data_IF_679357386235
#
_entry.id   IF_679357386235
#
_cell.length_a   1.000
_cell.length_b   1.000
_cell.length_c   1.000
_cell.angle_alpha   90.00
_cell.angle_beta   90.00
_cell.angle_gamma   90.00
#
_symmetry.space_group_name_H-M   'P 1'
#
loop_
_entity.id
_entity.type
_entity.pdbx_description
1 polymer ?
#
# COMPACT_ATOMS: atom_id res chain seq x y z
N UNK A 1 -27.85 26.81 6.01
CA UNK A 1 -26.92 25.55 5.23
C UNK A 1 -27.36 24.97 4.35
N UNK A 2 -26.30 25.30 3.47
CA UNK A 2 -26.59 24.21 1.75
C UNK A 2 -26.21 22.92 1.77
N UNK A 3 -27.70 21.89 1.94
CA UNK A 3 -27.20 20.65 2.08
C UNK A 3 -25.99 20.01 1.56
N UNK A 4 -25.89 20.65 0.44
CA UNK A 4 -24.13 20.24 -0.31
C UNK A 4 -23.08 20.54 0.24
N UNK A 5 -23.02 21.26 1.24
CA UNK A 5 -21.97 21.88 2.19
C UNK A 5 -21.83 20.73 3.12
N UNK A 6 -22.83 20.47 3.92
CA UNK A 6 -22.98 19.32 5.25
C UNK A 6 -22.48 18.14 4.12
N UNK A 7 -23.13 17.76 3.40
CA UNK A 7 -22.80 16.29 2.80
C UNK A 7 -20.86 16.42 1.94
N UNK A 8 -20.52 17.31 1.75
CA UNK A 8 -19.03 17.24 1.30
C UNK A 8 -18.45 16.78 2.39
N UNK A 9 -18.38 18.08 3.69
CA UNK A 9 -18.22 17.67 5.23
C UNK A 9 -18.44 16.44 5.65
N UNK A 10 -19.55 15.97 5.96
CA UNK A 10 -19.65 14.33 6.23
C UNK A 10 -19.01 13.52 5.70
N UNK A 11 -18.73 13.64 4.10
CA UNK A 11 -18.29 12.47 3.17
C UNK A 11 -16.44 12.73 3.47
N UNK A 12 -16.43 14.02 3.54
CA UNK A 12 -14.75 13.86 3.92
C UNK A 12 -14.17 13.43 5.60
N UNK A 13 -15.17 13.49 6.54
CA UNK A 13 -14.90 13.16 7.74
C UNK A 13 -15.06 11.54 7.66
N UNK A 14 -15.82 10.98 7.39
CA UNK A 14 -16.15 9.82 6.36
C UNK A 14 -15.08 8.73 6.19
N UNK A 15 -14.43 9.67 5.11
CA UNK A 15 -13.31 8.78 4.19
C UNK A 15 -11.91 9.50 4.78
N UNK A 16 -11.76 10.37 5.67
CA UNK A 16 -10.92 10.77 6.78
C UNK A 16 -11.03 8.97 7.67
N UNK A 17 -12.04 8.88 8.29
CA UNK A 17 -11.82 8.00 9.66
C UNK A 17 -11.74 6.45 8.61
N UNK A 18 -12.41 6.35 7.23
CA UNK A 18 -12.59 5.16 6.84
C UNK A 18 -11.22 4.18 5.38
N UNK A 19 -10.49 5.61 5.49
CA UNK A 19 -9.14 5.24 4.16
C UNK A 19 -8.10 5.35 5.02
N UNK A 20 -7.85 6.40 6.53
CA UNK A 20 -6.78 6.20 6.92
C UNK A 20 -6.76 5.27 7.99
N UNK A 21 -8.21 4.65 8.56
CA UNK A 21 -8.10 3.49 9.57
C UNK A 21 -7.90 2.16 8.80
N UNK A 22 -7.96 1.94 7.35
CA UNK A 22 -8.00 1.09 6.54
C UNK A 22 -6.87 0.92 5.94
N UNK A 23 -6.59 2.08 5.62
CA UNK A 23 -4.39 1.80 4.73
C UNK A 23 -3.48 2.14 5.97
N UNK A 24 -3.63 2.96 7.23
CA UNK A 24 -2.66 2.83 8.56
C UNK A 24 -2.17 1.54 8.82
N UNK A 25 -3.00 0.58 8.50
CA UNK A 25 -2.44 -0.58 8.77
C UNK A 25 -1.12 -1.23 7.82
N UNK A 26 -0.77 -0.72 6.87
CA UNK A 26 -0.27 -0.89 5.85
C UNK A 26 0.72 -0.14 5.84
N UNK A 27 0.84 1.16 6.45
CA UNK A 27 2.19 1.97 6.25
C UNK A 27 2.51 2.02 7.56
N UNK A 28 2.13 2.18 8.98
CA UNK A 28 2.44 1.84 10.53
C UNK A 28 1.63 1.13 11.04
N UNK A 29 1.01 -0.25 10.86
CA UNK A 29 1.50 -1.34 11.25
C UNK A 29 2.48 -2.07 11.93
N UNK A 30 3.29 -1.94 10.69
CA UNK A 30 4.92 -2.58 11.20
C UNK A 30 5.59 -1.42 12.39
N UNK A 31 5.31 0.00 12.00
CA UNK A 31 6.03 0.96 13.02
C UNK A 31 5.32 0.51 14.72
N UNK A 32 3.93 0.42 14.71
CA UNK A 32 3.47 0.66 15.73
C UNK A 32 3.91 -0.76 16.70
N UNK A 33 3.90 -1.73 15.65
CA UNK A 33 4.28 -3.24 16.18
C UNK A 33 5.66 -3.45 16.72
N UNK A 34 6.21 -2.73 16.00
CA UNK A 34 7.89 -2.73 16.41
C UNK A 34 8.19 -1.40 17.73
N UNK A 35 7.09 -1.10 17.56
CA UNK A 35 7.47 -0.19 18.81
C UNK A 35 6.50 0.37 19.95
N UNK A 36 5.72 -1.24 20.53
CA UNK A 36 4.56 -1.26 21.30
C UNK A 36 5.28 -0.98 22.68
N UNK A 37 6.15 -0.66 22.99
CA UNK A 37 6.70 -0.19 24.22
C UNK A 37 6.75 0.97 24.55
N UNK A 38 6.93 1.63 23.57
CA UNK A 38 6.40 3.21 23.60
C UNK A 38 5.05 4.00 23.53
N UNK A 39 5.00 5.26 24.47
CA UNK A 39 3.85 5.42 24.64
C UNK A 39 3.14 5.97 23.70
N UNK A 40 1.86 5.78 23.30
CA UNK A 40 1.19 5.70 21.77
C UNK A 40 0.97 7.51 21.36
N UNK A 41 1.33 8.58 22.40
CA UNK A 41 1.08 9.88 21.90
C UNK A 41 2.69 10.09 21.30
N UNK A 42 4.11 9.25 21.44
CA UNK A 42 4.95 10.02 21.30
C UNK A 42 5.23 9.40 19.38
N UNK A 43 4.52 8.06 19.44
CA UNK A 43 4.22 7.62 17.65
C UNK A 43 3.59 8.53 17.33
N UNK A 44 2.36 8.75 17.74
CA UNK A 44 1.02 10.04 17.22
C UNK A 44 1.65 11.52 16.76
N UNK A 45 2.76 11.76 17.76
CA UNK A 45 3.22 13.11 17.42
C UNK A 45 4.45 13.19 15.93
N UNK A 46 4.99 11.85 15.80
CA UNK A 46 5.76 11.78 15.37
C UNK A 46 4.93 11.15 13.86
N UNK A 47 4.02 10.46 13.47
CA UNK A 47 3.42 10.76 12.15
C UNK A 47 2.24 11.70 12.12
N UNK A 48 2.01 12.09 12.85
CA UNK A 48 1.16 13.62 13.18
C UNK A 48 2.08 14.38 12.66
N UNK A 49 2.99 14.72 12.77
CA UNK A 49 4.06 15.70 12.05
C UNK A 49 4.67 15.48 11.03
N UNK A 50 4.27 14.09 10.48
CA UNK A 50 4.79 14.23 9.17
C UNK A 50 3.65 13.85 8.02
N UNK A 51 2.36 14.44 8.86
CA UNK A 51 0.81 14.31 8.25
C UNK A 51 1.40 15.59 8.40
N UNK A 52 1.13 16.58 8.55
CA UNK A 52 1.02 18.06 9.05
C UNK A 52 1.65 18.55 8.13
N UNK A 53 3.16 18.26 7.57
CA UNK A 53 4.12 18.63 6.92
C UNK A 53 3.87 18.52 5.58
N UNK A 54 3.22 17.07 4.96
CA UNK A 54 2.80 16.81 4.38
C UNK A 54 1.43 17.69 3.51
N UNK A 55 0.83 17.68 4.32
CA UNK A 55 -0.68 18.76 3.92
C UNK A 55 0.06 19.70 3.79
N UNK A 56 0.85 20.88 4.62
CA UNK A 56 0.96 21.90 4.54
C UNK A 56 1.91 22.09 3.05
N UNK A 57 2.50 21.50 2.76
CA UNK A 57 3.71 21.43 1.94
C UNK A 57 3.16 21.67 0.69
N UNK A 58 1.92 19.91 0.48
CA UNK A 58 1.09 19.87 -0.43
C UNK A 58 0.41 21.27 -0.82
N UNK A 59 -0.05 21.67 -0.05
CA UNK A 59 -1.37 23.15 0.09
C UNK A 59 -0.60 24.30 -0.56
N UNK A 60 0.59 24.68 0.12
CA UNK A 60 1.78 25.86 -0.19
C UNK A 60 2.15 25.32 -1.28
N UNK A 61 2.44 24.39 -2.25
CA UNK A 61 3.19 23.88 -3.34
C UNK A 61 2.41 24.22 -4.52
N UNK A 62 0.89 23.51 -4.75
CA UNK A 62 0.31 23.26 -5.17
C UNK A 62 -1.34 23.89 -5.43
N UNK A 63 -0.87 25.42 -4.62
CA UNK A 63 -2.13 26.64 -4.90
C UNK A 63 -3.20 26.61 -3.94
N UNK A 64 -2.95 25.75 -2.64
CA UNK A 64 -4.53 25.28 -2.14
C UNK A 64 -4.62 23.74 -2.53
N UNK A 65 -4.05 22.95 -3.68
CA UNK A 65 -4.05 21.88 -3.59
C UNK A 65 -3.53 20.82 -2.77
N UNK A 66 -3.94 20.03 -2.13
CA UNK A 66 -3.41 18.83 -0.75
C UNK A 66 -3.42 17.38 -1.67
N UNK A 67 -3.67 17.06 -2.74
CA UNK A 67 -3.82 16.59 -3.80
C UNK A 67 -2.80 16.04 -4.66
N UNK A 68 -1.83 16.59 -4.68
CA UNK A 68 -0.43 17.32 -5.15
C UNK A 68 -0.61 16.75 -6.95
N UNK A 69 -1.88 17.20 -7.24
CA UNK A 69 -2.74 17.39 -8.83
C UNK A 69 -3.11 16.04 -9.16
N UNK A 70 -3.45 15.29 -8.55
CA UNK A 70 -4.09 13.81 -8.02
C UNK A 70 -5.37 13.94 -8.76
N UNK A 71 -6.04 14.79 -8.29
CA UNK A 71 -7.14 15.93 -8.69
C UNK A 71 -7.88 16.16 -9.87
N UNK A 72 -7.04 16.39 -10.33
CA UNK A 72 -6.93 17.04 -12.00
C UNK A 72 -7.34 16.23 -13.11
N UNK A 73 -7.77 14.84 -12.86
CA UNK A 73 -8.44 14.15 -14.15
C UNK A 73 -9.64 13.93 -13.49
N UNK A 74 -10.08 14.73 -12.19
CA UNK A 74 -11.67 14.17 -11.54
C UNK A 74 -12.35 15.03 -11.58
N UNK A 75 -13.83 15.14 -11.97
CA UNK A 75 -14.75 16.40 -11.99
C UNK A 75 -14.88 17.06 -10.66
N UNK A 76 -14.89 18.33 -10.09
CA UNK A 76 -15.45 18.70 -8.88
C UNK A 76 -16.94 18.58 -9.08
N UNK A 77 -17.56 18.47 -7.90
CA UNK A 77 -19.01 18.16 -8.01
C UNK A 77 -19.20 19.51 -6.88
N UNK A 78 -19.87 20.29 -7.40
CA UNK A 78 -20.51 21.15 -6.45
C UNK A 78 -21.72 20.60 -5.55
N UNK A 79 -22.60 20.16 -6.47
CA UNK A 79 -23.85 19.95 -6.11
C UNK A 79 -23.65 17.91 -5.40
N UNK A 80 -22.84 17.92 -4.48
CA UNK A 80 -22.39 16.40 -4.01
C UNK A 80 -23.94 16.13 -3.39
N UNK A 81 -24.62 14.84 -3.99
CA UNK A 81 -25.57 14.25 -3.60
C UNK A 81 -25.62 12.98 -2.18
N UNK A 82 -26.53 13.07 -1.46
CA UNK A 82 -25.82 11.77 -0.30
C UNK A 82 -25.53 10.42 -0.60
N UNK A 83 -25.53 10.05 -1.97
CA UNK A 83 -25.19 8.86 -2.45
C UNK A 83 -23.29 8.92 -2.45
N UNK A 84 -22.85 10.04 -2.55
CA UNK A 84 -21.54 9.98 -2.41
C UNK A 84 -21.16 9.28 -1.12
N UNK A 85 -22.07 9.71 0.26
CA UNK A 85 -21.33 8.93 1.42
C UNK A 85 -21.30 7.72 1.39
N UNK A 86 -22.59 6.74 0.62
CA UNK A 86 -22.23 5.47 0.33
C UNK A 86 -20.49 4.89 0.21
N UNK A 87 -19.46 5.01 -0.50
CA UNK A 87 -18.03 4.34 -0.90
C UNK A 87 -17.57 4.77 0.83
N UNK A 88 -17.04 5.62 1.87
CA UNK A 88 -16.94 5.88 2.78
C UNK A 88 -17.73 5.18 3.76
N UNK A 89 -18.84 4.84 4.08
CA UNK A 89 -19.84 3.98 4.55
C UNK A 89 -19.53 2.63 4.53
N UNK A 90 -19.48 2.17 3.03
CA UNK A 90 -19.27 0.79 2.77
C UNK A 90 -17.73 0.53 3.42
N UNK A 91 -16.78 1.01 3.34
CA UNK A 91 -15.29 1.03 3.59
C UNK A 91 -15.29 1.25 4.61
N UNK A 92 -16.26 1.96 5.62
CA UNK A 92 -15.89 1.69 6.97
C UNK A 92 -16.48 0.36 7.40
N UNK A 93 -17.70 -0.21 7.05
CA UNK A 93 -18.42 -1.48 7.22
C UNK A 93 -17.18 -2.87 7.20
N UNK A 94 -16.47 -2.84 6.07
CA UNK A 94 -15.84 -2.97 5.59
C UNK A 94 -14.39 -3.85 5.89
N UNK A 95 -14.17 -2.41 6.79
CA UNK A 95 -12.67 -2.23 7.11
C UNK A 95 -13.07 -3.20 8.86
N UNK A 96 -14.00 -3.26 9.24
CA UNK A 96 -14.36 -3.81 10.84
C UNK A 96 -14.12 -5.25 10.43
N UNK A 97 -14.27 -5.85 9.36
CA UNK A 97 -14.45 -7.57 8.61
C UNK A 97 -12.97 -7.79 8.89
N UNK A 98 -11.74 -6.89 8.61
CA UNK A 98 -10.31 -7.13 8.80
C UNK A 98 -10.12 -7.86 7.09
N UNK A 99 -10.74 -7.59 5.97
CA UNK A 99 -10.57 -7.36 4.93
C UNK A 99 -10.10 -6.38 4.37
N UNK A 100 -8.73 -6.19 3.75
CA UNK A 100 -7.90 -5.28 3.18
C UNK A 100 -8.90 -4.74 2.01
N UNK A 101 -9.27 -3.87 1.82
CA UNK A 101 -10.35 -3.59 0.67
C UNK A 101 -9.10 -2.09 0.00
N UNK A 102 -9.12 -2.11 -1.41
CA UNK A 102 -8.80 -1.03 -2.09
C UNK A 102 -9.61 0.49 -2.01
N UNK A 103 -9.11 1.29 -1.01
CA UNK A 103 -9.86 2.85 -0.52
C UNK A 103 -10.21 3.27 -1.93
N UNK A 104 -8.82 3.83 -2.65
CA UNK A 104 -8.95 4.66 -3.96
C UNK A 104 -9.72 3.68 -4.94
N UNK A 105 -10.11 2.65 -5.45
CA UNK A 105 -11.05 1.56 -5.88
C UNK A 105 -12.40 1.85 -5.70
N UNK A 106 -12.88 1.85 -4.26
CA UNK A 106 -14.09 2.66 -3.79
C UNK A 106 -14.31 3.88 -3.66
N UNK A 107 -13.71 4.88 -3.36
CA UNK A 107 -13.84 6.15 -3.35
C UNK A 107 -13.71 6.58 -4.50
N UNK A 108 -12.66 6.82 -5.62
CA UNK A 108 -12.60 7.50 -7.03
C UNK A 108 -13.04 7.36 -7.81
N UNK A 109 -13.48 5.73 -7.94
CA UNK A 109 -14.91 5.48 -9.24
C UNK A 109 -15.35 5.76 -9.19
N UNK A 110 -16.23 6.21 -8.04
CA UNK A 110 -17.49 6.85 -7.92
C UNK A 110 -17.27 8.18 -8.29
N UNK A 111 -16.69 9.05 -8.53
CA UNK A 111 -16.34 10.09 -8.78
C UNK A 111 -16.11 9.80 -10.31
N UNK A 112 -15.49 9.09 -11.05
CA UNK A 112 -15.05 9.21 -12.44
C UNK A 112 -14.83 7.49 -12.47
N UNK A 113 -16.18 7.07 -12.91
CA UNK A 113 -16.27 5.77 -13.54
C UNK A 113 -15.67 4.81 -14.65
N UNK A 114 -15.59 6.02 -15.30
CA UNK A 114 -14.82 5.57 -16.82
C UNK A 114 -13.27 5.41 -16.73
N UNK A 115 -12.72 5.67 -15.16
CA UNK A 115 -11.24 5.63 -14.60
C UNK A 115 -11.01 4.63 -14.18
N UNK A 116 -12.02 3.30 -14.21
CA UNK A 116 -12.09 1.90 -13.61
C UNK A 116 -10.87 1.53 -14.42
N UNK A 117 -10.88 1.28 -15.04
CA UNK A 117 -10.08 -0.02 -16.27
C UNK A 117 -8.35 1.04 -16.20
N UNK A 118 -8.11 1.94 -16.37
CA UNK A 118 -6.85 2.50 -16.06
C UNK A 118 -6.58 2.45 -14.87
N UNK A 119 -7.18 2.34 -13.98
CA UNK A 119 -7.24 2.24 -12.62
C UNK A 119 -6.47 0.58 -12.17
N UNK A 120 -7.11 -0.19 -12.63
CA UNK A 120 -7.60 -1.76 -12.79
C UNK A 120 -6.07 -2.51 -12.88
N UNK A 121 -5.55 -1.46 -14.46
CA UNK A 121 -4.87 -1.81 -15.14
C UNK A 121 -3.22 -1.54 -14.31
N UNK A 122 -3.43 -0.53 -13.53
CA UNK A 122 -1.90 0.18 -12.88
C UNK A 122 -2.14 -0.89 -11.68
N UNK A 123 -2.81 -0.95 -10.84
CA UNK A 123 -3.12 -1.49 -9.93
C UNK A 123 -2.63 -2.98 -9.80
N UNK A 124 -2.79 -3.74 -11.15
CA UNK A 124 -2.55 -4.59 -11.28
C UNK A 124 -0.57 -5.01 -11.55
N UNK A 125 -0.39 -3.77 -12.25
CA UNK A 125 0.79 -3.63 -12.63
C UNK A 125 1.54 -3.30 -11.61
N UNK A 126 1.47 -2.84 -10.53
CA UNK A 126 1.30 -2.16 -9.05
C UNK A 126 1.80 -3.19 -8.24
N UNK A 127 1.02 -4.59 -8.27
CA UNK A 127 0.89 -5.79 -8.05
C UNK A 127 2.59 -6.55 -8.68
N UNK A 128 2.63 -6.98 -9.72
CA UNK A 128 3.17 -7.11 -10.25
C UNK A 128 4.73 -6.70 -10.42
N UNK A 129 4.87 -5.57 -10.16
CA UNK A 129 5.87 -4.87 -9.84
C UNK A 129 6.51 -5.00 -8.67
N UNK A 130 5.66 -4.52 -8.04
CA UNK A 130 6.08 -5.08 -6.38
C UNK A 130 6.15 -6.38 -5.78
N UNK A 131 5.49 -7.19 -6.46
CA UNK A 131 5.94 -8.89 -6.47
C UNK A 131 7.97 -8.97 -6.75
N UNK A 132 8.03 -9.21 -7.87
CA UNK A 132 9.04 -9.08 -8.64
C UNK A 132 10.09 -8.59 -8.02
N UNK A 133 9.78 -7.05 -8.01
CA UNK A 133 10.88 -6.63 -6.83
C UNK A 133 11.07 -7.20 -5.63
N UNK A 134 10.28 -7.09 -4.74
CA UNK A 134 10.39 -8.13 -3.31
C UNK A 134 10.78 -9.39 -3.53
N UNK A 135 10.89 -10.50 -4.22
CA UNK A 135 11.86 -11.48 -4.93
C UNK A 135 13.02 -11.29 -4.75
N UNK A 136 13.30 -10.32 -5.63
CA UNK A 136 14.85 -9.92 -6.28
C UNK A 136 15.52 -9.54 -5.28
N UNK A 137 15.16 -8.46 -4.16
CA UNK A 137 15.63 -7.71 -2.99
C UNK A 137 15.62 -8.52 -1.62
N UNK A 138 14.52 -9.31 -1.77
CA UNK A 138 14.56 -9.87 -0.48
C UNK A 138 15.81 -11.49 -0.58
N UNK A 139 15.83 -11.89 -1.75
CA UNK A 139 16.97 -12.95 -2.01
C UNK A 139 18.65 -12.43 -2.15
N UNK A 140 18.37 -10.88 -2.26
CA UNK A 140 19.53 -10.32 -2.11
C UNK A 140 20.24 -10.23 -0.66
N UNK A 141 18.64 -9.68 -0.07
CA UNK A 141 19.30 -9.78 0.91
C UNK A 141 19.28 -10.94 2.17
N UNK A 142 18.58 -12.51 1.91
CA UNK A 142 19.24 -13.23 2.76
C UNK A 142 20.47 -14.00 2.48
N UNK A 143 20.96 -13.20 1.19
CA UNK A 143 22.49 -13.73 0.97
C UNK A 143 23.23 -13.06 1.17
N UNK A 144 23.19 -11.66 1.19
CA UNK A 144 24.46 -10.58 2.14
C UNK A 144 23.96 -10.58 3.37
N UNK A 145 22.50 -10.83 3.69
CA UNK A 145 22.22 -10.58 5.70
C UNK A 145 22.49 -11.98 5.75
N UNK A 146 23.56 -12.42 6.45
CA UNK A 146 24.07 -13.31 6.92
C UNK A 146 22.48 -14.28 7.74
N UNK A 147 22.62 -15.58 7.42
CA UNK A 147 21.30 -16.11 8.52
C UNK A 147 21.09 -15.76 10.01
N UNK A 148 23.06 -15.57 10.16
CA UNK A 148 23.29 -14.60 11.70
C UNK A 148 22.16 -13.98 12.07
N UNK A 149 22.38 -12.69 11.21
CA UNK A 149 21.64 -11.35 11.47
C UNK A 149 19.90 -12.00 11.76
N UNK A 150 18.97 -12.76 11.15
CA UNK A 150 17.94 -13.17 11.43
C UNK A 150 17.97 -14.13 12.97
N UNK A 151 18.57 -14.97 12.79
CA UNK A 151 18.85 -15.35 14.62
C UNK A 151 19.61 -14.72 15.23
N UNK A 152 20.55 -13.85 15.47
CA UNK A 152 20.96 -13.12 16.14
C UNK A 152 20.44 -12.00 16.53
N UNK A 153 20.40 -11.89 18.49
CA UNK A 153 19.79 -10.76 19.05
C UNK A 153 20.39 -9.54 18.26
N UNK A 154 20.08 -8.32 18.13
CA UNK A 154 20.47 -7.25 17.78
C UNK A 154 21.09 -6.94 19.26
N UNK A 155 22.48 -6.24 18.81
CA UNK A 155 23.09 -5.71 19.90
C UNK A 155 22.94 -4.58 20.31
N UNK A 156 23.10 -4.08 21.75
CA UNK A 156 22.91 -2.83 22.28
C UNK A 156 23.14 -1.52 21.65
N UNK A 157 24.10 -1.54 21.15
CA UNK A 157 24.76 -1.10 20.50
C UNK A 157 24.28 -0.48 18.85
N UNK A 158 23.81 -1.04 18.32
CA UNK A 158 23.18 -0.79 16.90
C UNK A 158 22.19 -0.88 17.41
N UNK A 159 21.53 -1.14 18.39
CA UNK A 159 19.81 -1.29 18.48
C UNK A 159 19.58 0.69 18.19
N UNK A 160 20.44 1.43 18.59
CA UNK A 160 19.84 2.85 18.12
C UNK A 160 19.85 3.43 17.17
N UNK A 161 20.93 2.84 15.84
CA UNK A 161 20.69 2.78 14.50
C UNK A 161 19.66 2.38 13.85
N UNK A 162 19.48 1.36 14.21
CA UNK A 162 17.87 0.63 13.60
C UNK A 162 16.04 1.23 14.22
N UNK A 163 16.93 1.90 15.43
CA UNK A 163 15.38 2.47 15.11
C UNK A 163 15.12 4.04 14.57
N UNK A 164 16.51 4.39 14.17
CA UNK A 164 16.62 5.33 13.60
C UNK A 164 16.16 5.02 11.85
N UNK A 165 16.49 3.92 11.61
CA UNK A 165 16.31 3.56 10.05
C UNK A 165 15.31 3.38 10.27
N UNK A 166 14.34 2.88 11.07
CA UNK A 166 13.01 2.26 10.83
C UNK A 166 11.98 3.64 11.18
N UNK A 167 12.20 4.66 11.99
CA UNK A 167 11.79 5.36 12.00
C UNK A 167 12.00 6.48 10.85
N UNK A 168 13.13 6.41 10.01
CA UNK A 168 13.22 6.90 9.13
C UNK A 168 12.55 6.65 7.32
N UNK A 169 12.49 4.89 7.66
CA UNK A 169 12.08 3.94 6.65
C UNK A 169 10.36 4.51 6.92
N UNK A 170 9.70 4.42 8.14
CA UNK A 170 8.29 4.49 8.61
C UNK A 170 7.64 6.12 7.71
N UNK A 171 8.57 7.34 7.95
CA UNK A 171 8.65 8.20 7.81
C UNK A 171 8.30 8.48 5.87
N UNK A 172 9.53 7.98 5.28
CA UNK A 172 9.12 8.28 3.67
C UNK A 172 7.53 7.32 3.32
N UNK A 173 7.66 6.13 4.22
CA UNK A 173 6.31 5.14 3.57
C UNK A 173 5.18 6.38 3.96
N UNK A 174 5.01 6.67 5.71
CA UNK A 174 3.79 7.32 5.39
C UNK A 174 3.77 8.80 4.61
N UNK A 175 4.51 9.25 4.78
CA UNK A 175 4.92 10.45 3.68
C UNK A 175 4.18 10.29 2.46
N UNK A 176 4.89 9.62 1.45
CA UNK A 176 4.50 8.27 0.06
C UNK A 176 3.29 8.63 0.25
N UNK A 177 2.48 7.64 1.04
CA UNK A 177 1.42 7.14 1.08
C UNK A 177 0.51 8.18 1.20
N UNK A 178 0.24 9.16 1.89
CA UNK A 178 -0.54 10.56 2.40
C UNK A 178 -0.56 11.23 1.35
N UNK A 179 0.95 11.34 0.31
CA UNK A 179 0.99 12.37 -1.11
C UNK A 179 0.06 11.34 -2.24
N UNK A 180 -0.67 10.08 -1.75
CA UNK A 180 -1.21 9.22 -2.97
C UNK A 180 -2.94 9.22 -2.36
N UNK A 181 -2.91 9.43 -0.81
CA UNK A 181 -4.14 8.64 -0.66
C UNK A 181 -4.83 10.49 0.05
N UNK A 182 -4.16 11.36 -0.60
CA UNK A 182 -4.95 12.78 0.33
C UNK A 182 -6.02 12.66 -1.31
N UNK A 183 -5.73 12.21 -2.09
CA UNK A 183 -6.55 12.43 -3.25
C UNK A 183 -8.09 11.67 -2.49
N UNK A 184 -8.01 9.95 -2.10
CA UNK A 184 -9.04 9.71 -1.81
C UNK A 184 -9.99 10.60 -0.49
N UNK A 185 -9.57 11.12 0.65
CA UNK A 185 -9.82 11.97 1.09
C UNK A 185 -10.33 12.89 0.80
N UNK A 186 -9.71 14.24 0.04
CA UNK A 186 -10.16 15.46 -0.57
C UNK A 186 -10.70 15.51 -1.95
N UNK A 187 -11.27 14.30 -2.20
CA UNK A 187 -12.00 14.34 -3.62
C UNK A 187 -13.52 14.83 -3.24
N UNK A 188 -14.11 14.89 -1.82
CA UNK A 188 -15.28 15.85 -1.24
C UNK A 188 -15.17 17.44 -1.16
N UNK A 189 -14.28 17.93 -1.16
CA UNK A 189 -13.64 19.02 -0.96
C UNK A 189 -13.05 20.38 -2.13
N UNK A 190 -13.65 21.10 -2.11
CA UNK A 190 -12.94 21.99 -3.49
C UNK A 190 -11.34 21.91 -3.25
N UNK A 191 -10.80 21.87 -5.05
CA UNK A 191 -9.58 21.84 -5.22
C UNK A 191 -8.65 22.36 -4.79
N UNK A 192 -8.94 23.92 -4.56
CA UNK A 192 -8.24 24.49 -3.91
C UNK A 192 -8.77 25.16 -2.50
N UNK A 193 -8.45 24.71 -1.22
CA UNK A 193 -9.00 24.58 -0.01
C UNK A 193 -8.40 26.01 0.59
N UNK A 194 -8.90 27.10 1.56
CA UNK A 194 -8.55 27.54 2.03
C UNK A 194 -7.86 27.32 3.26
N UNK A 195 -6.69 28.67 4.02
CA UNK A 195 -6.26 28.09 5.49
C UNK A 195 -7.35 27.82 6.21
N UNK A 196 -8.18 28.13 6.44
CA UNK A 196 -9.32 27.78 7.33
C UNK A 196 -9.57 26.61 7.31
N UNK A 197 -10.39 26.21 6.28
CA UNK A 197 -10.35 24.79 5.58
C UNK A 197 -8.69 23.66 6.14
N UNK A 198 -7.92 24.40 5.35
CA UNK A 198 -6.66 23.55 5.50
C UNK A 198 -6.45 23.17 7.05
N UNK A 199 -6.92 24.46 7.92
CA UNK A 199 -6.65 23.73 9.56
C UNK A 199 -7.67 22.96 10.10
N UNK A 200 -9.17 23.36 9.79
CA UNK A 200 -10.11 22.61 10.15
C UNK A 200 -9.61 20.79 9.36
N UNK A 201 -9.57 20.55 8.12
CA UNK A 201 -9.19 19.45 7.82
C UNK A 201 -8.10 18.98 8.27
N UNK A 202 -6.99 19.38 8.65
CA UNK A 202 -5.74 18.87 9.56
C UNK A 202 -6.18 18.03 11.26
N UNK A 203 -6.81 19.17 12.20
CA UNK A 203 -7.48 19.17 13.14
C UNK A 203 -8.01 17.26 13.16
N UNK A 204 -8.93 17.69 11.89
CA UNK A 204 -10.00 16.21 12.00
C UNK A 204 -8.78 15.17 11.59
N UNK A 205 -7.65 15.24 10.78
CA UNK A 205 -6.96 13.93 10.47
C UNK A 205 -6.11 13.67 11.66
N UNK A 206 -5.38 14.62 12.19
CA UNK A 206 -4.97 14.51 13.60
C UNK A 206 -5.77 13.71 14.56
N UNK A 207 -6.96 14.03 14.91
CA UNK A 207 -7.88 13.55 15.86
C UNK A 207 -8.35 12.33 15.44
N UNK A 208 -8.53 12.33 14.43
CA UNK A 208 -8.40 10.79 13.69
C UNK A 208 -7.27 9.41 13.78
N UNK A 209 -6.25 10.20 13.60
CA UNK A 209 -5.31 9.48 13.74
C UNK A 209 -4.61 8.95 15.49
N UNK A 210 -5.32 9.91 16.02
CA UNK A 210 -4.94 10.13 17.53
C UNK A 210 -5.66 9.02 17.77
N UNK A 211 -6.93 8.87 17.02
CA UNK A 211 -7.85 7.63 17.97
C UNK A 211 -7.02 6.55 17.56
N UNK A 212 -6.56 6.18 16.33
CA UNK A 212 -6.11 4.39 15.81
C UNK A 212 -4.83 4.46 16.74
N UNK A 213 -3.72 5.50 16.73
CA UNK A 213 -2.89 5.36 17.90
C UNK A 213 -3.30 4.92 19.16
N UNK A 214 -4.28 5.61 19.87
CA UNK A 214 -5.07 5.32 20.91
C UNK A 214 -5.27 3.81 21.17
N UNK A 215 -6.06 4.12 20.41
CA UNK A 215 -6.52 1.73 20.28
C UNK A 215 -5.73 1.22 19.37
N UNK A 216 -4.20 1.28 19.68
CA UNK A 216 -3.21 1.00 19.45
C UNK A 216 -3.37 -0.13 17.53
N UNK A 217 -4.41 0.40 17.04
CA UNK A 217 -4.73 -0.09 15.82
C UNK A 217 -5.99 -1.16 15.97
N UNK A 218 -6.39 -1.35 17.09
CA UNK A 218 -7.98 -2.68 17.77
C UNK A 218 -7.56 -3.89 16.91
N UNK A 219 -8.57 -4.86 16.51
CA UNK A 219 -8.91 -5.69 16.00
C UNK A 219 -7.91 -5.71 14.75
N UNK A 220 -7.38 -4.63 13.86
CA UNK A 220 -6.61 -4.89 12.71
C UNK A 220 -5.59 -4.69 12.93
N UNK A 221 -4.76 -4.46 14.18
CA UNK A 221 -3.52 -4.92 14.85
C UNK A 221 -2.94 -6.36 14.08
N UNK A 222 -3.97 -7.12 15.18
CA UNK A 222 -3.58 -8.72 14.95
C UNK A 222 -3.53 -9.22 13.47
N UNK A 223 -4.29 -8.57 12.82
CA UNK A 223 -3.67 -8.93 11.49
C UNK A 223 -2.57 -9.10 10.80
N UNK A 224 -1.59 -8.05 11.55
CA UNK A 224 -0.51 -7.70 11.29
C UNK A 224 0.69 -8.53 11.59
N UNK A 225 -0.14 -8.57 13.29
CA UNK A 225 0.86 -9.34 14.08
C UNK A 225 0.75 -10.96 13.96
N UNK A 226 -0.54 -11.09 13.02
CA UNK A 226 -0.06 -12.64 12.26
C UNK A 226 0.47 -13.57 11.41
N UNK A 227 1.23 -12.05 10.54
CA UNK A 227 2.10 -12.11 9.54
C UNK A 227 3.26 -12.20 10.02
N UNK A 228 3.95 -13.45 10.13
CA UNK A 228 5.34 -13.46 10.36
C UNK A 228 6.04 -12.33 10.22
N UNK A 229 7.40 -12.14 11.08
CA UNK A 229 8.59 -11.90 11.12
C UNK A 229 7.93 -10.30 11.07
N UNK A 230 6.97 -9.20 11.27
CA UNK A 230 6.83 -7.99 11.17
C UNK A 230 7.27 -7.54 12.70
N UNK A 231 7.57 -7.95 13.52
CA UNK A 231 8.43 -7.79 14.85
C UNK A 231 9.49 -7.29 14.93
N UNK A 232 10.50 -8.02 14.24
CA UNK A 232 11.88 -7.33 14.13
C UNK A 232 11.96 -5.73 13.12
N UNK A 233 12.57 -4.83 13.80
CA UNK A 233 12.39 -4.12 13.31
C UNK A 233 13.71 -3.55 11.82
N UNK A 234 14.63 -4.72 11.42
CA UNK A 234 15.55 -4.57 10.37
C UNK A 234 14.25 -5.24 9.06
N UNK A 235 13.46 -5.77 9.74
CA UNK A 235 12.63 -6.44 8.78
C UNK A 235 11.82 -5.31 8.46
N UNK A 236 10.89 -5.10 9.12
CA UNK A 236 10.33 -3.91 9.17
C UNK A 236 10.48 -2.63 8.27
N UNK A 237 12.05 -2.28 8.91
CA UNK A 237 12.87 -0.89 8.09
C UNK A 237 12.65 -1.25 6.37
N UNK A 238 12.95 -2.65 6.14
CA UNK A 238 13.19 -3.13 4.96
C UNK A 238 11.50 -2.85 4.45
N UNK A 239 10.89 -3.45 4.53
CA UNK A 239 9.40 -3.32 4.44
C UNK A 239 9.05 -1.96 3.92
N UNK A 240 9.53 -1.48 5.10
CA UNK A 240 9.01 0.01 4.92
C UNK A 240 9.85 0.68 3.84
N UNK A 241 10.36 0.91 3.44
CA UNK A 241 11.28 1.28 2.85
C UNK A 241 11.07 0.95 1.06
N UNK A 242 11.10 -0.58 0.88
CA UNK A 242 10.89 -0.43 -0.57
C UNK A 242 9.40 -0.56 -1.22
N UNK A 243 8.45 -0.45 0.10
CA UNK A 243 7.22 -0.19 0.26
C UNK A 243 6.95 1.33 -0.54
N UNK A 244 7.69 2.42 0.28
CA UNK A 244 7.68 3.76 -0.39
C UNK A 244 8.12 4.11 -1.66
N UNK A 245 9.36 3.09 -2.17
CA UNK A 245 10.17 3.44 -2.98
C UNK A 245 9.12 2.92 -4.13
N UNK A 246 8.79 2.16 -4.05
CA UNK A 246 7.43 1.66 -5.30
C UNK A 246 6.23 2.57 -5.33
N UNK A 247 5.57 3.02 -3.67
CA UNK A 247 4.73 3.98 -3.76
C UNK A 247 5.35 5.33 -4.49
N UNK A 248 6.82 5.55 -4.16
CA UNK A 248 7.43 6.84 -5.09
C UNK A 248 7.65 6.92 -6.38
N UNK A 249 8.12 5.78 -6.88
CA UNK A 249 7.62 5.54 -8.64
C UNK A 249 6.39 5.87 -9.16
N UNK A 250 5.38 5.14 -8.54
CA UNK A 250 4.14 5.53 -9.11
C UNK A 250 3.61 7.02 -9.02
N UNK A 251 3.97 7.50 -7.96
CA UNK A 251 3.78 9.30 -7.64
C UNK A 251 4.61 10.00 -8.89
N UNK A 252 5.81 9.33 -9.38
CA UNK A 252 6.93 10.35 -9.96
C UNK A 252 6.01 10.35 -11.77
N UNK A 253 5.56 9.30 -12.27
CA UNK A 253 5.44 8.18 -13.05
C UNK A 253 3.79 7.65 -13.19
N UNK A 254 2.68 8.36 -12.73
CA UNK A 254 1.71 8.16 -13.43
C UNK A 254 0.79 9.24 -12.37
N UNK A 255 -0.14 10.51 -12.84
CA UNK A 255 -0.90 11.13 -12.12
C UNK A 255 -2.45 10.70 -11.90
N UNK A 256 -2.42 9.11 -12.96
CA UNK A 256 -3.82 8.17 -11.91
C UNK A 256 -3.55 7.86 -11.21
N UNK A 257 -4.42 7.57 -9.94
CA UNK A 257 -4.46 6.92 -8.60
C UNK A 257 -4.15 5.46 -8.97
N UNK A 258 -3.54 4.88 -8.26
CA UNK A 258 -3.45 3.59 -8.07
C UNK A 258 -3.68 2.68 -6.69
N UNK A 259 -4.14 1.49 -7.09
CA UNK A 259 -4.47 1.07 -5.53
C UNK A 259 -3.01 0.82 -4.31
N UNK A 260 -2.81 1.72 -3.43
CA UNK A 260 -1.96 1.19 -2.87
C UNK A 260 -1.92 -0.26 -1.81
N UNK A 261 -3.09 -0.83 -1.65
CA UNK A 261 -3.22 -2.15 -1.38
C UNK A 261 -3.06 -3.08 -2.17
N UNK A 262 -3.11 -3.18 -3.24
CA UNK A 262 -2.54 -4.52 -4.42
C UNK A 262 -1.02 -4.30 -4.23
N UNK A 263 -0.99 -2.71 -4.14
CA UNK A 263 1.04 -2.79 -4.08
C UNK A 263 1.44 -3.70 -3.16
N UNK A 264 0.81 -3.09 -1.79
CA UNK A 264 1.44 -4.18 -0.73
C UNK A 264 1.04 -5.23 -0.50
N UNK A 265 0.28 -5.88 -1.37
CA UNK A 265 -0.26 -7.41 -0.82
C UNK A 265 0.99 -7.97 -2.06
N UNK A 266 1.45 -7.47 -3.19
CA UNK A 266 2.01 -7.67 -3.88
C UNK A 266 3.82 -7.59 -3.31
N UNK A 267 4.00 -6.86 -2.86
CA UNK A 267 5.29 -6.83 -2.22
C UNK A 267 5.47 -7.87 -0.87
N UNK A 268 3.86 -8.12 -0.32
CA UNK A 268 4.13 -8.96 0.91
C UNK A 268 4.40 -10.52 1.08
N UNK A 269 3.35 -11.36 -0.93
CA UNK A 269 3.57 -11.93 -1.18
C UNK A 269 5.30 -12.70 -1.21
N UNK A 270 5.25 -11.53 -2.67
CA UNK A 270 6.88 -11.82 -3.05
C UNK A 270 8.13 -11.86 -2.13
N UNK A 271 7.89 -11.01 -0.77
CA UNK A 271 8.40 -11.18 0.51
C UNK A 271 8.61 -12.74 0.56
N UNK A 272 7.37 -13.13 1.38
CA UNK A 272 7.22 -14.09 1.89
C UNK A 272 7.70 -15.25 1.39
N UNK A 273 7.13 -15.46 0.13
CA UNK A 273 7.73 -16.40 -1.30
C UNK A 273 9.24 -16.31 -1.11
N UNK A 274 9.93 -15.36 -0.88
CA UNK A 274 11.38 -15.49 -0.75
C UNK A 274 12.34 -15.76 0.55
N UNK A 275 11.56 -16.00 1.35
CA UNK A 275 11.74 -15.81 2.75
C UNK A 275 11.87 -17.04 2.93
N UNK A 276 10.51 -18.06 2.53
CA UNK A 276 10.40 -19.26 2.58
C UNK A 276 11.28 -20.17 1.88
N UNK A 277 11.82 -19.83 0.32
CA UNK A 277 12.53 -20.22 -0.10
C UNK A 277 14.04 -20.30 0.36
N UNK A 278 14.50 -19.17 0.71
CA UNK A 278 16.02 -19.25 1.67
C UNK A 278 16.05 -19.93 2.79
N UNK A 279 15.31 -20.10 3.70
CA UNK A 279 15.12 -20.77 4.63
C UNK A 279 15.17 -22.09 4.70
N UNK A 280 14.29 -22.80 3.42
CA UNK A 280 14.65 -24.21 2.82
C UNK A 280 16.05 -24.51 2.25
N UNK A 281 16.73 -23.55 2.26
CA UNK A 281 17.88 -23.81 1.37
C UNK A 281 18.84 -24.95 2.96
N UNK A 282 18.61 -26.18 2.99
CA UNK A 282 19.65 -26.52 3.15
C UNK A 282 20.13 -27.89 2.17
N UNK A 283 19.40 -28.47 0.89
CA UNK A 283 19.94 -29.52 0.31
C UNK A 283 20.49 -28.66 -1.20
N UNK A 284 21.13 -29.51 -2.20
CA UNK A 284 22.39 -28.91 -3.23
C UNK A 284 21.31 -28.85 -4.03
N UNK A 285 20.82 -27.29 -4.36
CA UNK A 285 20.09 -27.21 -5.54
C UNK A 285 20.73 -27.36 -7.28
N UNK A 286 20.55 -28.39 -7.71
CA UNK A 286 20.60 -28.52 -9.39
C UNK A 286 21.40 -27.60 -9.62
N UNK A 287 22.31 -27.95 -10.60
CA UNK A 287 22.95 -26.63 -11.34
C UNK A 287 22.24 -25.50 -12.51
N UNK A 288 21.28 -26.61 -13.23
CA UNK A 288 20.00 -26.19 -13.78
C UNK A 288 19.30 -25.42 -13.44
N UNK A 289 18.72 -25.58 -12.39
CA UNK A 289 17.96 -24.31 -11.81
C UNK A 289 18.38 -23.49 -10.99
N UNK A 290 19.55 -23.61 -10.69
CA UNK A 290 20.15 -21.99 -10.22
C UNK A 290 20.49 -21.36 -11.24
N UNK A 291 21.20 -22.22 -12.32
CA UNK A 291 21.73 -21.28 -13.51
C UNK A 291 20.05 -20.77 -14.18
N UNK A 292 18.96 -21.52 -14.43
CA UNK A 292 17.61 -20.73 -14.85
C UNK A 292 16.85 -19.70 -13.79
N UNK A 293 17.16 -19.69 -11.96
CA UNK A 293 16.86 -18.92 -11.53
C UNK A 293 17.38 -17.96 -11.09
N UNK A 294 19.44 -17.59 -12.07
CA UNK A 294 19.88 -16.19 -12.27
C UNK A 294 19.48 -15.63 -13.48
N UNK A 295 19.25 -16.43 -14.24
CA UNK A 295 18.69 -16.16 -15.85
C UNK A 295 17.67 -15.06 -16.00
N UNK A 296 16.63 -15.29 -14.48
CA UNK A 296 15.61 -15.39 -15.14
C UNK A 296 15.39 -14.08 -13.34
N UNK A 297 16.19 -13.89 -12.91
CA UNK A 297 16.56 -12.67 -11.92
C UNK A 297 17.16 -12.05 -12.72
N UNK A 298 17.78 -12.00 -13.58
CA UNK A 298 18.16 -10.55 -14.54
C UNK A 298 17.05 -10.74 -15.72
N UNK A 299 16.35 -11.16 -16.24
CA UNK A 299 15.22 -10.92 -17.30
C UNK A 299 14.40 -9.98 -16.30
N UNK A 300 14.01 -10.24 -15.02
CA UNK A 300 13.13 -9.22 -14.09
C UNK A 300 13.67 -8.16 -13.72
N UNK A 301 15.19 -7.97 -13.29
CA UNK A 301 15.85 -6.45 -13.16
C UNK A 301 16.22 -5.66 -14.48
N UNK A 302 16.00 -6.66 -16.01
CA UNK A 302 16.00 -6.04 -17.00
C UNK A 302 14.60 -5.45 -17.38
N UNK A 303 13.20 -6.02 -17.57
CA UNK A 303 11.80 -6.35 -17.58
C UNK A 303 11.76 -4.84 -16.63
N UNK A 304 11.97 -4.78 -14.72
CA UNK A 304 11.74 -3.68 -14.00
C UNK A 304 12.35 -2.49 -14.89
N UNK A 305 13.50 -2.45 -15.38
CA UNK A 305 14.50 -1.24 -15.59
C UNK A 305 13.64 -0.77 -17.17
N UNK A 306 12.93 -1.42 -17.89
CA UNK A 306 12.23 -1.20 -19.16
C UNK A 306 10.73 -0.56 -18.84
N UNK A 307 10.04 -1.12 -17.73
CA UNK A 307 8.93 -1.13 -17.46
C UNK A 307 9.09 0.37 -16.77
N UNK A 308 10.29 0.52 -16.25
CA UNK A 308 10.77 2.22 -15.31
C UNK A 308 11.23 3.40 -16.87
N UNK A 309 11.75 2.72 -18.09
CA UNK A 309 11.93 3.27 -19.03
C UNK A 309 11.04 4.12 -19.74
N UNK A 310 10.18 2.89 -19.83
CA UNK A 310 8.51 3.16 -20.82
C UNK A 310 7.76 4.21 -19.97
N UNK A 311 7.58 3.98 -18.73
CA UNK A 311 6.75 5.18 -18.35
C UNK A 311 5.25 4.98 -18.31
N UNK A 312 4.38 5.91 -19.32
CA UNK A 312 3.51 5.75 -19.43
C UNK A 312 3.23 4.89 -21.00
N UNK A 313 3.81 4.34 -21.63
CA UNK A 313 3.32 4.00 -22.84
C UNK A 313 3.76 2.25 -22.56
N UNK A 314 3.26 1.79 -21.46
CA UNK A 314 3.17 -0.01 -20.98
C UNK A 314 1.64 -0.30 -21.83
N UNK A 315 2.52 -1.18 -22.95
CA UNK A 315 1.37 -2.04 -23.61
C UNK A 315 1.04 -3.00 -22.68
N UNK A 316 -0.63 -3.75 -23.27
CA UNK A 316 -0.78 -5.36 -22.32
C UNK A 316 -0.36 -5.94 -22.63
N UNK A 317 0.35 -6.38 -23.90
CA UNK A 317 1.72 -7.58 -24.23
C UNK A 317 2.58 -7.56 -23.50
N UNK A 318 3.60 -6.43 -22.79
CA UNK A 318 4.39 -6.07 -21.67
C UNK A 318 3.97 -6.60 -20.66
N UNK A 319 2.86 -6.60 -19.81
CA UNK A 319 2.51 -6.85 -18.81
C UNK A 319 2.45 -7.66 -18.37
N UNK A 320 1.45 -8.38 -19.73
CA UNK A 320 1.51 -10.32 -19.92
C UNK A 320 3.12 -10.85 -19.73
N UNK A 321 4.01 -10.15 -20.64
CA UNK A 321 5.30 -10.99 -20.58
C UNK A 321 5.53 -10.65 -19.26
N UNK A 322 6.00 -9.87 -18.90
CA UNK A 322 5.94 -9.40 -17.06
C UNK A 322 5.59 -10.23 -16.16
N UNK A 323 4.36 -10.67 -16.36
CA UNK A 323 3.44 -11.21 -15.41
C UNK A 323 4.16 -12.74 -15.70
N UNK A 324 4.01 -13.42 -16.90
CA UNK A 324 5.04 -14.94 -17.17
C UNK A 324 6.09 -15.06 -16.91
N UNK A 325 7.02 -13.85 -16.86
CA UNK A 325 8.21 -14.08 -16.42
C UNK A 325 8.40 -14.11 -14.76
N UNK A 326 7.62 -13.75 -14.39
CA UNK A 326 7.43 -13.56 -12.54
C UNK A 326 6.93 -15.24 -12.42
N UNK A 327 6.25 -15.72 -13.41
CA UNK A 327 5.45 -16.81 -12.83
C UNK A 327 6.46 -18.09 -13.16
N UNK A 328 7.45 -17.69 -14.67
CA UNK A 328 8.39 -18.50 -14.96
C UNK A 328 9.69 -18.32 -13.60
N UNK A 329 9.92 -17.64 -13.04
CA UNK A 329 10.99 -17.52 -11.75
C UNK A 329 10.22 -18.11 -10.69
N UNK A 330 8.54 -17.94 -10.49
CA UNK A 330 8.24 -18.68 -9.15
C UNK A 330 8.20 -20.10 -9.73
N UNK A 331 8.00 -20.60 -10.90
CA UNK A 331 7.93 -22.26 -11.10
C UNK A 331 9.27 -22.78 -11.05
N UNK A 332 10.29 -21.77 -11.49
CA UNK A 332 11.51 -22.00 -11.08
C UNK A 332 12.02 -22.25 -9.47
N UNK A 333 11.75 -21.21 -8.61
CA UNK A 333 12.02 -21.67 -7.29
C UNK A 333 11.05 -22.34 -6.47
N UNK A 334 9.95 -23.00 -7.74
CA UNK A 334 9.51 -24.02 -6.53
C UNK A 334 10.41 -25.51 -6.94
N UNK A 335 10.71 -25.09 -7.91
CA UNK A 335 12.01 -26.79 -8.37
C UNK A 335 12.76 -26.69 -7.99
N UNK A 336 13.14 -25.48 -7.95
CA UNK A 336 14.70 -25.45 -6.34
C UNK A 336 14.24 -25.81 -5.13
N UNK A 337 12.90 -25.82 -4.81
CA UNK A 337 12.14 -25.82 -3.41
C UNK A 337 12.02 -27.34 -3.36
N UNK A 338 11.80 -27.87 -4.43
CA UNK A 338 10.96 -29.63 -4.61
C UNK A 338 12.13 -30.70 -3.18
N UNK A 339 13.26 -30.44 -3.17
CA UNK A 339 13.76 -30.97 -2.44
C UNK A 339 13.48 -31.06 -0.82
N UNK A 340 12.96 -30.46 -0.13
CA UNK A 340 12.19 -30.45 1.10
C UNK A 340 10.57 -30.01 0.73
N UNK A 341 9.96 -30.32 2.18
CA UNK A 341 8.55 -29.44 2.46
C UNK A 341 8.70 -28.42 3.36
N UNK A 342 9.44 -27.13 2.72
CA UNK A 342 8.54 -25.92 3.25
C UNK A 342 6.70 -25.61 3.39
N UNK A 343 5.85 -25.21 3.70
CA UNK A 343 4.66 -25.08 3.92
C UNK A 343 4.31 -23.93 2.62
N UNK A 344 4.98 -24.73 1.25
CA UNK A 344 4.85 -23.62 0.29
C UNK A 344 3.27 -23.40 -0.08
N UNK A 345 3.08 -24.61 -0.37
CA UNK A 345 1.28 -24.56 -0.69
C UNK A 345 0.65 -23.78 0.49
N UNK A 346 1.18 -23.91 2.04
CA UNK A 346 0.33 -23.10 2.91
C UNK A 346 0.59 -21.71 2.35
N UNK A 347 2.04 -20.93 1.52
CA UNK A 347 2.18 -20.02 1.16
C UNK A 347 1.54 -19.42 0.06
N UNK A 348 1.34 -20.64 -0.84
CA UNK A 348 0.35 -19.67 -1.98
C UNK A 348 -0.83 -19.80 -1.85
N UNK A 349 -1.41 -20.64 -0.79
CA UNK A 349 -2.97 -20.70 -0.37
C UNK A 349 -2.95 -18.84 0.16
N UNK A 350 -2.12 -18.68 1.31
CA UNK A 350 -2.12 -17.66 2.02
C UNK A 350 -2.17 -16.35 0.60
N UNK A 351 -1.24 -16.47 0.01
CA UNK A 351 -1.07 -15.80 -1.28
C UNK A 351 -2.24 -15.20 -2.28
N UNK A 352 -3.13 -16.63 -2.45
CA UNK A 352 -3.91 -17.22 -3.56
C UNK A 352 -5.49 -15.97 -2.30
N UNK A 353 -5.59 -16.47 -1.04
CA UNK A 353 -6.51 -15.61 -0.04
C UNK A 353 -6.88 -14.51 -0.03
N UNK A 354 -5.25 -14.03 -0.25
CA UNK A 354 -4.96 -12.41 0.17
C UNK A 354 -5.22 -11.74 -1.50
N UNK A 355 -5.33 -11.97 -2.85
CA UNK A 355 -5.59 -11.99 -3.59
C UNK A 355 -7.53 -12.07 -4.04
N UNK A 356 -7.76 -12.87 -3.25
CA UNK A 356 -9.32 -13.36 -3.61
C UNK A 356 -9.85 -12.02 -2.19
N UNK A 357 -9.64 -11.97 -1.80
CA UNK A 357 -10.03 -10.72 -0.61
C UNK A 357 -9.83 -9.27 -1.31
N UNK A 358 -8.75 -8.63 -2.09
CA UNK A 358 -8.76 -7.88 -2.80
C UNK A 358 -9.42 -7.59 -4.17
N UNK A 359 -9.98 -8.84 -4.54
CA UNK A 359 -10.97 -8.89 -5.88
C UNK A 359 -12.06 -8.79 -5.52
N UNK A 360 -12.29 -9.03 -4.23
CA UNK A 360 -13.99 -9.30 -3.87
C UNK A 360 -14.07 -7.84 -3.57
N UNK A 361 -12.81 -6.60 -2.68
CA UNK A 361 -13.01 -5.35 -2.72
C UNK A 361 -13.04 -4.92 -4.31
N UNK A 362 -12.44 -5.42 -5.19
CA UNK A 362 -12.96 -4.73 -6.64
C UNK A 362 -14.07 -4.99 -6.86
N UNK A 363 -15.12 -6.35 -6.93
CA UNK A 363 -16.10 -6.18 -7.08
C UNK A 363 -17.12 -5.60 -6.57
N UNK A 364 -17.04 -5.65 -5.40
CA UNK A 364 -18.15 -4.39 -4.20
C UNK A 364 -17.68 -3.28 -4.99
N UNK A 365 -16.70 -3.04 -5.75
CA UNK A 365 -16.16 -1.65 -5.60
C UNK A 365 -17.00 -1.13 -7.40
N UNK A 366 -17.19 -2.04 -8.22
CA UNK A 366 -17.64 -2.19 -9.41
C UNK A 366 -19.34 -2.52 -9.08
N UNK A 367 -19.89 -3.26 -8.62
CA UNK A 367 -21.18 -3.34 -8.13
C UNK A 367 -21.59 -2.02 -7.65
N UNK A 368 -21.26 -1.41 -6.51
CA UNK A 368 -21.32 0.05 -6.17
C UNK A 368 -21.04 0.96 -7.26
N UNK A 369 -20.52 0.81 -8.22
CA UNK A 369 -20.04 2.08 -9.65
C UNK A 369 -21.71 2.04 -9.89
N UNK A 370 -22.33 0.80 -10.20
CA UNK A 370 -23.43 0.44 -10.79
C UNK A 370 -24.77 0.76 -9.87
N UNK A 371 -24.70 0.46 -9.16
CA UNK A 371 -25.52 1.08 -7.95
C UNK A 371 -25.91 2.40 -8.24
N UNK A 372 -24.39 3.05 -8.19
CA UNK A 372 -24.97 4.44 -8.12
C UNK A 372 -25.00 5.04 -9.47
N UNK A 373 -25.27 4.07 -10.90
CA UNK A 373 -25.65 5.23 -11.97
C UNK A 373 -26.91 4.97 -11.80
N UNK A 374 -27.14 3.53 -11.10
CA UNK A 374 -28.68 3.27 -10.88
C UNK A 374 -29.57 4.42 -9.85
N UNK A 375 -29.13 4.79 -8.97
CA UNK A 375 -29.62 6.05 -7.91
C UNK A 375 -29.52 6.96 -8.55
N UNK A 376 -28.41 7.48 -9.00
CA UNK A 376 -27.78 8.94 -9.33
C UNK A 376 -29.09 9.54 -11.28
N UNK A 377 -29.06 8.32 -11.75
CA UNK A 377 -29.21 8.37 -13.10
C UNK A 377 -28.57 8.65 -14.05
N UNK A 378 -27.32 8.56 -13.67
CA UNK A 378 -26.16 9.33 -14.46
C UNK A 378 -25.39 7.91 -14.75
#
# INVERSE_FOLDING_TARGET
>A
MDPSFLIMWLGFMLASYSVVGNDSLQTLGTFLASNEDRPWYILWIFAGSILTATLVYGWYTYAGDVSYGRLEKYPFIEDISWPYLLPPLVLMLLTRTGIPVSTSFMVLTFFKPKGLYDMTFKSVLGYVLAFATAIIIWQLITRLVDKRFIENPIQPQEKRVWIVLQWSSTAFLWGQWLIQDFANIFVYLPRAISSVELLVSLVILLVMLAYIFYSRGGAIQQIVKAKTNTVDIRSATIIDFLYALVLLFFKQYSNVPMSTTWVFLGLLAGRELAIRFELGKRATISRGARVAGQVLNVLLVLAIAYVIYLRDVLGEVLICSFALLIIARTAVLMWEAQNHEPDLKGTLRMVGFDLVKVTIGLIISIALVYLMKFLTGI
#
